data_IF_219175010418
#
_entry.id   IF_219175010418
#
_cell.length_a   1.000
_cell.length_b   1.000
_cell.length_c   1.000
_cell.angle_alpha   90.00
_cell.angle_beta   90.00
_cell.angle_gamma   90.00
#
_symmetry.space_group_name_H-M   'P 1'
#
loop_
_entity.id
_entity.type
_entity.pdbx_description
1 polymer ?
#
# COMPACT_ATOMS: atom_id res chain seq x y z
N UNK A 1 -9.27 20.18 -9.46
CA UNK A 1 -9.95 18.65 -9.39
C UNK A 1 -9.42 18.30 -7.92
N UNK A 2 -10.18 18.21 -7.58
CA UNK A 2 -9.89 17.68 -6.01
C UNK A 2 -9.68 16.03 -5.74
N UNK A 3 -8.74 15.74 -5.46
CA UNK A 3 -8.03 14.07 -5.27
C UNK A 3 -8.38 14.26 -3.78
N UNK A 4 -9.90 13.53 -3.28
CA UNK A 4 -10.34 13.06 -2.25
C UNK A 4 -9.51 11.75 -1.67
N UNK A 5 -8.49 11.76 -1.25
CA UNK A 5 -7.95 10.76 -1.00
C UNK A 5 -8.84 9.82 -0.24
N UNK A 6 -8.53 8.96 -0.81
CA UNK A 6 -9.46 7.55 -0.51
C UNK A 6 -8.53 7.12 0.76
N UNK A 7 -8.68 7.02 2.54
CA UNK A 7 -8.11 6.48 3.58
C UNK A 7 -8.87 4.66 3.34
N UNK A 8 -7.97 3.62 3.83
CA UNK A 8 -7.78 2.39 3.47
C UNK A 8 -7.15 1.65 4.91
N UNK A 9 -8.10 0.24 5.41
CA UNK A 9 -7.27 -0.06 6.35
C UNK A 9 -6.10 -0.29 5.72
N UNK A 10 -4.61 -0.88 6.38
CA UNK A 10 -3.71 -1.32 6.50
C UNK A 10 -3.00 0.03 5.64
N UNK A 11 -3.57 1.43 5.32
CA UNK A 11 -2.61 2.45 4.66
C UNK A 11 -1.87 2.89 6.15
N UNK A 12 -0.54 3.49 5.60
CA UNK A 12 0.47 4.34 6.46
C UNK A 12 0.16 5.87 6.92
N UNK A 13 -0.13 6.25 7.62
CA UNK A 13 -0.16 7.45 8.24
C UNK A 13 0.74 8.22 9.22
N UNK A 14 0.55 9.53 8.97
CA UNK A 14 1.08 10.59 10.14
C UNK A 14 0.22 11.61 10.81
N UNK A 15 0.12 11.30 11.84
CA UNK A 15 -1.09 12.04 12.79
C UNK A 15 -0.76 12.89 13.51
N UNK A 16 -1.57 13.91 13.96
CA UNK A 16 -1.15 15.07 15.02
C UNK A 16 -2.08 15.12 15.82
N UNK A 17 -1.58 14.71 17.41
CA UNK A 17 -2.31 14.98 18.54
C UNK A 17 -3.19 16.65 18.50
N UNK A 18 -4.24 16.47 19.59
CA UNK A 18 -4.64 17.70 19.45
C UNK A 18 -3.60 18.91 20.42
N UNK A 19 -2.48 18.23 21.11
CA UNK A 19 -1.40 19.34 22.05
C UNK A 19 -0.25 19.14 21.14
N UNK A 20 -0.62 18.47 19.27
CA UNK A 20 0.65 18.72 18.25
C UNK A 20 1.86 17.41 18.45
N UNK A 21 1.63 16.36 19.33
CA UNK A 21 2.51 15.19 19.39
C UNK A 21 2.01 14.74 17.71
N UNK A 22 3.62 14.01 17.40
CA UNK A 22 3.43 13.45 16.00
C UNK A 22 3.50 11.97 16.05
N UNK A 23 2.50 11.30 15.61
CA UNK A 23 2.14 9.90 15.48
C UNK A 23 1.95 9.19 14.04
N UNK A 24 3.24 8.00 13.89
CA UNK A 24 3.15 7.42 12.69
C UNK A 24 2.43 6.17 13.28
N UNK A 25 1.84 5.57 12.47
CA UNK A 25 0.71 4.43 12.28
C UNK A 25 0.64 4.10 11.27
N UNK A 26 -0.16 2.68 11.20
CA UNK A 26 -1.30 1.87 9.93
C UNK A 26 -2.95 2.34 10.51
N UNK A 27 -3.63 2.18 9.57
CA UNK A 27 -4.81 2.58 9.88
C UNK A 27 -5.23 1.27 10.30
N UNK A 28 -6.15 0.59 11.34
CA UNK A 28 -6.95 -0.44 11.71
C UNK A 28 -8.08 -0.03 11.09
N UNK A 29 -9.07 0.53 10.94
CA UNK A 29 -10.54 0.82 10.35
C UNK A 29 -10.15 2.36 10.08
N UNK A 30 -11.60 2.58 9.36
CA UNK A 30 -11.96 3.89 9.14
C UNK A 30 -13.68 4.21 9.55
N UNK A 31 -14.03 4.63 10.26
CA UNK A 31 -15.47 5.40 10.22
C UNK A 31 -15.96 6.19 9.23
N UNK A 32 -16.22 6.05 8.15
CA UNK A 32 -16.58 7.12 6.57
C UNK A 32 -18.00 8.34 7.40
N UNK A 33 -19.04 7.37 8.58
CA UNK A 33 -20.32 8.12 9.19
C UNK A 33 -19.82 8.94 9.87
N UNK A 34 -18.83 8.80 10.90
CA UNK A 34 -18.30 9.68 11.81
C UNK A 34 -16.74 10.52 11.43
N UNK A 35 -16.67 10.60 10.18
CA UNK A 35 -15.40 10.74 9.65
C UNK A 35 -14.25 10.58 10.31
N UNK A 36 -14.09 9.46 11.04
CA UNK A 36 -12.71 8.97 11.90
C UNK A 36 -11.96 7.99 11.46
N UNK A 37 -10.91 7.77 11.60
CA UNK A 37 -9.71 7.11 11.55
C UNK A 37 -9.13 6.28 12.69
N UNK A 38 -9.37 4.94 12.59
CA UNK A 38 -8.32 4.01 14.04
C UNK A 38 -7.41 4.04 13.69
N UNK A 39 -6.40 4.66 13.91
CA UNK A 39 -5.02 4.58 14.11
C UNK A 39 -3.94 3.85 14.90
N UNK A 40 -3.40 2.30 14.70
CA UNK A 40 -2.52 2.03 15.48
C UNK A 40 -1.14 2.25 15.60
N UNK A 41 -0.70 2.86 16.36
CA UNK A 41 0.11 3.74 16.59
C UNK A 41 1.99 2.95 17.02
N UNK A 42 2.76 3.23 15.80
CA UNK A 42 4.10 2.08 15.75
C UNK A 42 4.97 2.98 16.23
N UNK A 43 4.91 4.67 16.55
CA UNK A 43 6.08 5.69 17.05
C UNK A 43 5.18 6.52 16.97
N UNK A 44 5.79 7.31 17.98
CA UNK A 44 5.23 9.05 18.74
C UNK A 44 5.90 9.30 19.42
N UNK A 45 5.92 10.55 19.63
CA UNK A 45 6.88 11.24 20.61
C UNK A 45 6.47 10.77 21.70
N UNK A 46 5.21 10.64 22.37
CA UNK A 46 4.84 10.09 23.42
C UNK A 46 5.31 8.67 23.26
N UNK A 47 5.83 7.87 24.39
CA UNK A 47 5.80 6.61 24.05
C UNK A 47 4.71 5.95 24.69
N UNK A 48 3.72 6.67 25.99
CA UNK A 48 2.92 5.82 26.28
C UNK A 48 1.48 5.48 25.03
N UNK A 49 1.74 6.08 24.27
CA UNK A 49 0.81 6.32 22.31
C UNK A 49 1.40 5.03 22.03
N UNK A 50 2.62 4.10 22.10
CA UNK A 50 3.27 3.06 21.47
C UNK A 50 2.13 2.46 21.51
N UNK A 51 2.03 1.29 20.50
CA UNK A 51 1.36 -0.11 20.64
C UNK A 51 -0.07 0.07 20.77
N UNK A 52 -0.57 1.15 20.93
CA UNK A 52 -2.46 1.40 21.05
C UNK A 52 -3.13 2.17 19.90
N UNK A 53 -4.42 1.52 19.97
CA UNK A 53 -5.06 2.54 18.63
C UNK A 53 -5.77 3.43 19.21
N UNK A 54 -5.57 4.33 18.63
CA UNK A 54 -6.31 6.06 18.85
C UNK A 54 -7.15 6.30 17.87
N UNK A 55 -8.15 6.65 17.86
CA UNK A 55 -9.11 7.58 17.02
C UNK A 55 -8.74 8.90 16.93
N UNK A 56 -8.59 9.20 15.67
CA UNK A 56 -8.29 10.51 15.16
C UNK A 56 -9.43 10.99 13.97
N UNK A 57 -9.42 12.58 13.87
CA UNK A 57 -10.71 12.96 12.65
C UNK A 57 -9.83 12.66 11.35
N UNK A 58 -10.40 12.28 10.40
CA UNK A 58 -9.60 12.25 9.07
C UNK A 58 -9.34 13.41 9.16
N UNK A 59 -9.23 14.57 9.28
CA UNK A 59 -8.81 15.94 9.10
C UNK A 59 -7.67 16.29 10.45
N UNK A 60 -7.26 15.23 10.59
CA UNK A 60 -5.98 15.10 11.68
C UNK A 60 -4.86 14.18 11.43
N UNK A 61 -5.24 13.26 10.14
CA UNK A 61 -4.35 12.37 10.01
C UNK A 61 -4.31 12.60 8.60
N UNK A 62 -2.25 12.42 7.96
CA UNK A 62 -1.97 12.56 6.49
C UNK A 62 -1.58 11.28 6.15
N UNK A 63 -1.43 11.09 5.02
CA UNK A 63 -1.39 9.82 4.69
C UNK A 63 0.01 9.57 4.36
N UNK A 64 0.81 8.73 4.41
CA UNK A 64 2.01 9.11 4.23
C UNK A 64 1.98 8.26 2.76
N UNK A 65 2.09 9.26 1.89
CA UNK A 65 2.44 8.44 0.11
C UNK A 65 3.60 7.71 0.09
N UNK A 66 3.99 6.65 0.39
CA UNK A 66 5.26 6.10 0.00
C UNK A 66 5.04 6.32 -1.61
N UNK A 67 5.60 7.48 -1.77
CA UNK A 67 6.34 7.47 -3.41
C UNK A 67 7.51 6.61 -3.15
N UNK A 68 7.34 5.07 -3.58
CA UNK A 68 8.76 4.76 -3.77
C UNK A 68 9.30 5.03 -5.02
N UNK A 69 9.84 6.03 -5.39
CA UNK A 69 11.01 6.36 -5.99
C UNK A 69 11.96 5.08 -5.41
N UNK A 70 11.85 4.13 -5.48
CA UNK A 70 13.12 2.78 -5.09
C UNK A 70 13.93 3.32 -6.31
N UNK A 71 15.26 3.17 -5.72
CA UNK A 71 16.36 2.84 -6.74
C UNK A 71 16.69 1.75 -7.03
N UNK A 72 17.25 1.67 -8.50
CA UNK A 72 17.99 0.15 -8.19
C UNK A 72 18.70 -0.29 -7.45
N UNK A 73 19.19 -0.44 -6.85
CA UNK A 73 19.61 -0.88 -5.94
C UNK A 73 18.61 -1.48 -4.67
N UNK A 74 17.26 -0.78 -4.34
CA UNK A 74 16.58 -0.84 -2.98
C UNK A 74 15.59 -1.96 -4.08
N UNK A 75 15.06 -2.07 -5.36
CA UNK A 75 14.69 -2.74 -5.98
C UNK A 75 15.39 -4.15 -6.21
N UNK A 76 16.70 -4.16 -6.58
CA UNK A 76 17.52 -5.26 -6.55
C UNK A 76 17.62 -6.40 -4.77
N UNK A 77 17.49 -5.34 -4.18
CA UNK A 77 17.55 -5.96 -2.75
C UNK A 77 15.78 -6.31 -2.29
N UNK A 78 15.13 -6.32 -2.89
CA UNK A 78 13.58 -6.62 -2.38
C UNK A 78 13.19 -7.83 -3.26
N UNK A 79 13.85 -7.72 -4.65
CA UNK A 79 13.73 -8.74 -5.77
C UNK A 79 14.82 -10.20 -4.97
N UNK A 80 16.12 -9.82 -4.27
CA UNK A 80 16.51 -11.08 -3.85
C UNK A 80 15.55 -11.89 -2.99
N UNK A 81 15.05 -11.05 -1.78
CA UNK A 81 14.18 -10.96 -0.33
C UNK A 81 13.14 -11.37 -1.05
N UNK A 82 12.29 -11.27 -2.41
CA UNK A 82 11.11 -12.17 -3.16
C UNK A 82 11.68 -13.74 -3.67
N UNK A 83 12.96 -13.46 -4.26
CA UNK A 83 13.04 -14.88 -4.20
C UNK A 83 13.74 -15.79 -3.37
N UNK A 84 14.38 -15.40 -2.08
CA UNK A 84 14.21 -15.48 -0.87
C UNK A 84 13.09 -16.50 -0.15
N UNK A 85 11.89 -15.74 -0.50
CA UNK A 85 10.54 -16.28 -0.14
C UNK A 85 9.74 -16.96 -0.68
N UNK A 86 10.24 -17.06 -2.39
CA UNK A 86 9.71 -18.00 -3.15
C UNK A 86 8.39 -16.78 -3.26
N UNK A 87 8.24 -15.57 -3.34
CA UNK A 87 6.86 -15.05 -3.95
C UNK A 87 7.33 -14.33 -5.11
N UNK A 88 6.88 -15.53 -5.93
CA UNK A 88 6.62 -15.15 -7.59
C UNK A 88 5.95 -13.84 -8.26
N UNK A 89 4.82 -14.08 -7.61
CA UNK A 89 4.25 -12.11 -7.66
C UNK A 89 4.58 -10.88 -7.67
N UNK A 90 5.49 -11.27 -6.68
CA UNK A 90 6.19 -9.88 -6.14
C UNK A 90 7.41 -9.78 -6.53
N UNK A 91 8.10 -10.63 -7.01
CA UNK A 91 9.20 -11.05 -8.14
C UNK A 91 8.93 -10.50 -9.45
N UNK A 92 8.04 -10.67 -9.57
CA UNK A 92 7.45 -10.74 -11.03
C UNK A 92 6.93 -8.58 -11.49
N UNK A 93 6.91 -8.27 -10.03
CA UNK A 93 6.41 -6.85 -10.06
C UNK A 93 7.49 -5.76 -9.53
N UNK A 94 8.36 -6.34 -8.61
CA UNK A 94 9.77 -5.38 -9.03
C UNK A 94 10.37 -5.78 -9.82
N UNK A 95 11.11 -6.72 -10.37
CA UNK A 95 11.36 -7.01 -11.88
C UNK A 95 10.88 -5.80 -12.91
N UNK A 96 9.65 -5.87 -13.35
CA UNK A 96 9.00 -4.95 -14.24
C UNK A 96 9.44 -3.74 -13.87
N UNK A 97 8.88 -3.20 -12.19
CA UNK A 97 9.68 -2.20 -12.14
C UNK A 97 10.96 -1.40 -12.32
N UNK A 98 11.79 -2.41 -11.93
CA UNK A 98 12.96 -2.54 -12.33
C UNK A 98 13.38 -2.08 -13.98
N UNK A 99 12.61 -2.35 -14.43
CA UNK A 99 12.66 -2.76 -15.81
C UNK A 99 12.16 -1.50 -16.69
N UNK A 100 11.21 -1.05 -16.28
CA UNK A 100 11.05 0.88 -16.63
C UNK A 100 11.78 1.50 -15.89
N UNK A 101 11.82 1.56 -14.89
CA UNK A 101 13.34 2.19 -14.14
C UNK A 101 14.85 2.80 -15.37
N UNK A 102 15.00 1.43 -15.49
CA UNK A 102 15.93 1.51 -16.68
C UNK A 102 16.23 1.79 -17.76
N UNK A 103 14.78 1.75 -18.57
CA UNK A 103 14.57 1.79 -19.55
C UNK A 103 14.05 2.79 -20.13
N UNK A 104 13.41 3.56 -18.93
CA UNK A 104 13.12 5.16 -18.74
C UNK A 104 11.64 5.23 -20.06
N UNK A 105 11.26 4.35 -20.46
CA UNK A 105 9.60 4.01 -20.90
C UNK A 105 9.47 3.13 -20.40
N UNK A 106 7.93 3.52 -20.09
CA UNK A 106 6.29 2.49 -20.34
C UNK A 106 6.03 1.60 -20.99
N UNK A 107 6.04 0.25 -21.07
CA UNK A 107 5.59 -0.67 -22.45
C UNK A 107 4.36 -0.25 -22.90
N UNK A 108 4.04 0.53 -24.01
CA UNK A 108 3.18 0.45 -24.79
C UNK A 108 3.06 -0.50 -25.25
N UNK A 109 2.51 -1.65 -25.14
CA UNK A 109 1.71 -3.02 -26.30
C UNK A 109 0.29 -3.10 -25.20
N UNK A 110 -0.47 -2.26 -27.23
CA UNK A 110 -1.78 -2.00 -27.03
C UNK A 110 -2.38 -3.51 -27.47
N UNK A 111 -2.74 -4.48 -26.39
CA UNK A 111 -2.98 -5.65 -26.79
C UNK A 111 -3.70 -6.34 -25.54
N UNK A 112 -4.13 -5.86 -24.05
CA UNK A 112 -4.67 -6.75 -23.55
C UNK A 112 -6.81 -6.60 -24.16
N UNK A 113 -7.16 -7.64 -24.24
CA UNK A 113 -8.64 -7.89 -24.84
C UNK A 113 -9.50 -7.79 -22.86
N UNK A 114 -10.46 -6.91 -23.40
CA UNK A 114 -11.74 -6.74 -22.11
C UNK A 114 -12.04 -7.56 -20.78
N UNK A 115 -11.98 -7.45 -19.95
CA UNK A 115 -12.64 -7.44 -18.91
C UNK A 115 -12.71 -9.17 -18.27
N UNK A 116 -12.91 -9.77 -17.35
CA UNK A 116 -13.09 -10.77 -16.36
C UNK A 116 -12.32 -11.56 -16.40
N UNK A 117 -11.09 -11.96 -15.71
CA UNK A 117 -10.77 -13.37 -14.83
C UNK A 117 -10.48 -13.23 -13.52
N UNK A 118 -10.69 -13.35 -12.15
CA UNK A 118 -10.35 -13.08 -11.20
C UNK A 118 -8.60 -13.20 -10.31
N UNK A 119 -7.99 -12.22 -10.69
CA UNK A 119 -6.79 -12.24 -9.55
C UNK A 119 -6.86 -11.96 -8.49
N UNK A 120 -6.14 -12.77 -7.33
CA UNK A 120 -6.52 -12.20 -5.73
C UNK A 120 -5.16 -12.15 -5.47
N UNK A 121 -5.22 -11.42 -4.15
CA UNK A 121 -3.83 -11.23 -3.50
C UNK A 121 -3.69 -11.49 -1.64
N UNK A 122 -2.30 -10.97 -1.24
CA UNK A 122 -2.47 -11.50 0.06
C UNK A 122 -3.52 -11.03 1.26
N UNK A 123 -4.16 -10.44 0.54
CA UNK A 123 -5.45 -10.12 1.28
C UNK A 123 -6.86 -11.62 2.02
N UNK A 124 -6.18 -13.02 1.15
CA UNK A 124 -7.00 -14.14 1.16
C UNK A 124 -8.26 -13.96 0.21
N UNK A 125 -8.42 -14.14 -1.03
CA UNK A 125 -9.46 -14.05 -1.59
C UNK A 125 -8.67 -14.95 -2.70
N UNK A 126 -9.54 -15.63 -3.98
CA UNK A 126 -8.84 -16.97 -4.51
C UNK A 126 -8.32 -17.16 -5.54
N UNK A 127 -8.44 -17.53 -6.77
CA UNK A 127 -7.71 -17.16 -7.98
C UNK A 127 -9.15 -18.41 -9.17
N UNK A 128 -9.90 -18.15 -9.88
CA UNK A 128 -10.57 -19.20 -10.69
C UNK A 128 -10.53 -18.57 -11.88
N UNK A 129 -9.51 -19.39 -12.15
CA UNK A 129 -9.32 -19.96 -13.21
C UNK A 129 -10.26 -21.07 -13.78
N UNK A 130 -11.07 -20.74 -14.79
CA UNK A 130 -12.07 -21.66 -15.45
C UNK A 130 -11.27 -21.12 -16.94
N UNK A 131 -10.64 -22.73 -17.38
CA UNK A 131 -10.24 -22.80 -18.40
C UNK A 131 -11.93 -23.20 -19.83
N UNK A 132 -12.10 -22.38 -20.09
CA UNK A 132 -13.10 -23.06 -21.38
C UNK A 132 -13.03 -21.76 -22.34
N UNK A 133 -12.45 -22.60 -24.04
CA UNK A 133 -12.47 -24.12 -24.49
C UNK A 133 -13.25 -23.44 -25.52
N UNK A 134 -12.83 -23.40 -26.70
CA UNK A 134 -13.05 -23.13 -28.06
C UNK A 134 -12.86 -22.03 -28.55
#
# INVERSE_FOLDING_TARGET
>A
MNNEMIIKPGDWMNGTTGNGELMLGFVESVDASHGTVRLYVTACDNELAIGRTITLAASQVNLLRSSPLYTVQQLTQLIDLALATNDEAWFNELSGMLVTLNNGKLPQDSSLPNAHTKIFNRLGISVNGEANGL
#
